data_IF_544200882882
#
_entry.id   IF_544200882882
#
_cell.length_a   1.000
_cell.length_b   1.000
_cell.length_c   1.000
_cell.angle_alpha   90.00
_cell.angle_beta   90.00
_cell.angle_gamma   90.00
#
_symmetry.space_group_name_H-M   'P 1'
#
loop_
_entity.id
_entity.type
_entity.pdbx_description
1 polymer ?
#
# COMPACT_ATOMS: atom_id res chain seq x y z
N UNK A 1 -13.23 -7.01 11.36
CA UNK A 1 -12.48 -5.67 11.66
C UNK A 1 -13.45 -4.90 12.05
N UNK A 2 -13.37 -3.99 12.68
CA UNK A 2 -13.89 -2.82 12.34
C UNK A 2 -13.76 -1.52 11.28
N UNK A 3 -13.90 -0.62 11.75
CA UNK A 3 -13.55 0.59 10.28
C UNK A 3 -12.23 0.97 10.77
N UNK A 4 -12.00 1.78 11.97
CA UNK A 4 -11.16 2.03 12.82
C UNK A 4 -9.44 1.14 12.18
N UNK A 5 -9.75 -0.46 12.15
CA UNK A 5 -8.57 -1.56 12.01
C UNK A 5 -8.55 -1.71 10.68
N UNK A 6 -9.43 -1.57 9.84
CA UNK A 6 -9.21 -1.28 8.53
C UNK A 6 -8.39 0.00 7.84
N UNK A 7 -8.79 0.81 8.38
CA UNK A 7 -8.10 2.10 8.01
C UNK A 7 -6.75 1.91 8.30
N UNK A 8 -6.29 1.32 9.19
CA UNK A 8 -4.77 1.02 10.23
C UNK A 8 -4.50 -0.03 9.49
N UNK A 9 -4.81 -0.61 9.23
CA UNK A 9 -4.55 -1.75 7.42
C UNK A 9 -3.95 -1.00 6.32
N UNK A 10 -4.75 -0.22 6.28
CA UNK A 10 -4.31 0.54 4.61
C UNK A 10 -3.57 1.36 5.14
N UNK A 11 -3.40 2.24 5.93
CA UNK A 11 -2.16 3.48 6.27
C UNK A 11 -1.34 2.57 6.78
N UNK A 12 -0.87 1.62 7.52
CA UNK A 12 0.28 0.48 7.30
C UNK A 12 0.78 -0.23 5.77
N UNK A 13 0.04 -0.02 4.84
CA UNK A 13 0.58 -0.80 3.54
C UNK A 13 0.70 1.18 3.01
N UNK A 14 0.46 2.03 2.93
CA UNK A 14 0.77 3.64 2.72
C UNK A 14 2.34 3.58 3.16
N UNK A 15 2.50 3.17 4.29
CA UNK A 15 3.96 2.91 4.74
C UNK A 15 4.74 2.20 4.39
N UNK A 16 4.55 1.21 4.00
CA UNK A 16 5.37 -0.26 3.45
C UNK A 16 5.47 0.60 1.71
N UNK A 17 4.45 1.11 1.27
CA UNK A 17 4.87 0.90 0.05
C UNK A 17 5.75 2.46 -0.04
N UNK A 18 5.87 3.21 0.41
CA UNK A 18 6.31 4.22 0.65
C UNK A 18 8.09 3.95 1.07
N UNK A 19 7.96 2.95 2.29
CA UNK A 19 9.42 2.41 2.37
C UNK A 19 9.80 1.60 1.18
N UNK A 20 9.38 1.04 0.81
CA UNK A 20 9.95 0.04 -0.91
C UNK A 20 9.66 1.63 -2.16
N UNK A 21 9.19 2.31 -1.92
CA UNK A 21 9.80 3.49 -2.81
C UNK A 21 10.89 4.19 -2.70
N UNK A 22 11.33 4.30 -1.25
CA UNK A 22 13.08 4.91 -1.06
C UNK A 22 13.67 3.60 -1.08
N UNK A 23 13.80 2.25 -1.04
CA UNK A 23 14.81 1.32 -1.53
C UNK A 23 14.66 1.58 -2.56
N UNK A 24 13.80 1.16 -3.96
CA UNK A 24 13.74 1.45 -4.96
C UNK A 24 14.93 2.78 -5.57
N UNK A 25 14.29 3.96 -5.13
CA UNK A 25 15.34 5.07 -5.84
C UNK A 25 16.98 4.54 -5.35
N UNK A 26 17.46 4.36 -3.98
CA UNK A 26 18.41 4.01 -3.66
C UNK A 26 18.87 3.17 -4.42
N UNK A 27 18.27 2.21 -5.21
CA UNK A 27 18.51 0.71 -5.53
C UNK A 27 19.11 -0.46 -4.81
N UNK A 28 18.25 -0.42 -3.58
CA UNK A 28 18.29 -1.30 -2.54
C UNK A 28 17.43 -2.73 -2.49
N UNK A 29 17.53 -3.10 -3.61
CA UNK A 29 16.65 -4.40 -4.51
C UNK A 29 16.26 -5.48 -3.24
N UNK A 30 17.34 -5.65 -2.32
CA UNK A 30 17.27 -6.62 -1.36
C UNK A 30 16.34 -6.20 -0.41
N UNK A 31 15.90 -4.99 0.30
CA UNK A 31 15.46 -4.93 1.12
C UNK A 31 13.73 -4.70 0.20
N UNK A 32 13.62 -3.86 -0.52
CA UNK A 32 12.54 -3.69 -1.68
C UNK A 32 11.64 -5.04 -1.72
N UNK A 33 12.27 -6.42 -2.22
CA UNK A 33 12.07 -7.76 -2.49
C UNK A 33 11.56 -8.22 -0.77
N UNK A 34 12.00 -7.60 -0.18
CA UNK A 34 11.41 -7.75 1.33
C UNK A 34 10.52 -7.21 2.36
N UNK A 35 9.82 -5.92 1.59
CA UNK A 35 9.00 -5.22 1.82
C UNK A 35 8.04 -5.41 0.87
N UNK A 36 8.23 -5.74 -0.73
CA UNK A 36 7.27 -6.61 -1.12
C UNK A 36 6.19 -7.52 -0.57
N UNK A 37 7.06 -8.38 0.16
CA UNK A 37 6.38 -9.74 0.83
C UNK A 37 5.67 -9.16 1.80
N UNK A 38 6.05 -8.45 2.68
CA UNK A 38 5.24 -7.90 3.88
C UNK A 38 3.82 -6.76 3.31
N UNK A 39 3.99 -6.07 2.27
CA UNK A 39 3.00 -5.13 1.74
C UNK A 39 1.75 -6.88 1.30
N UNK A 40 2.82 -7.27 0.60
CA UNK A 40 1.57 -8.75 0.19
C UNK A 40 0.77 -9.41 1.29
N UNK A 41 0.97 -9.66 2.48
CA UNK A 41 0.61 -10.13 3.45
C UNK A 41 -0.56 -9.12 3.98
N UNK A 42 -0.28 -7.97 4.10
CA UNK A 42 -1.07 -6.82 4.45
C UNK A 42 -2.59 -6.46 3.53
N UNK A 43 -2.34 -6.57 2.65
CA UNK A 43 -3.02 -6.62 0.98
C UNK A 43 -3.99 -7.69 0.99
N UNK A 44 -3.67 -8.87 1.30
CA UNK A 44 -4.09 -10.20 1.73
C UNK A 44 -5.22 -9.88 2.96
N UNK A 45 -4.52 -9.45 3.93
CA UNK A 45 -5.29 -9.45 5.17
C UNK A 45 -6.71 -8.80 5.08
N UNK A 46 -6.20 -7.07 4.30
CA UNK A 46 -7.17 -6.81 4.08
C UNK A 46 -8.31 -7.31 3.10
N UNK A 47 -8.18 -7.96 2.30
CA UNK A 47 -8.68 -8.84 1.18
C UNK A 47 -9.90 -9.51 2.13
N UNK A 48 -8.82 -10.20 3.00
CA UNK A 48 -9.96 -11.66 3.73
C UNK A 48 -10.65 -10.97 4.43
N UNK A 49 -10.60 -9.61 5.42
CA UNK A 49 -10.62 -9.18 6.91
C UNK A 49 -11.75 -7.73 6.32
N UNK A 50 -11.98 -7.38 5.51
CA UNK A 50 -12.65 -6.22 5.39
C UNK A 50 -14.24 -7.00 5.06
N UNK A 51 -15.38 -6.65 5.88
CA UNK A 51 -16.37 -7.39 5.76
C UNK A 51 -17.24 -6.10 4.84
N UNK A 52 -18.26 -6.00 4.01
CA UNK A 52 -19.00 -5.47 3.37
C UNK A 52 -19.97 -4.73 4.14
N UNK A 53 -19.59 -3.97 5.40
CA UNK A 53 -20.69 -3.20 6.42
C UNK A 53 -20.02 -1.80 5.49
N UNK A 54 -20.82 -1.20 5.69
CA UNK A 54 -20.65 0.58 4.77
C UNK A 54 -19.85 1.37 5.78
N UNK A 55 -18.62 1.98 5.06
CA UNK A 55 -17.80 3.07 6.14
C UNK A 55 -18.69 3.87 5.96
N UNK A 56 -18.69 4.85 6.99
CA UNK A 56 -19.26 6.55 7.17
C UNK A 56 -18.48 6.87 6.52
N UNK A 57 -18.72 8.40 5.65
CA UNK A 57 -18.80 9.00 4.54
C UNK A 57 -17.13 9.81 5.31
N UNK A 58 -17.13 9.57 5.79
CA UNK A 58 -15.33 9.95 6.55
C UNK A 58 -14.37 9.24 6.35
N UNK A 59 -14.77 8.25 6.79
CA UNK A 59 -13.56 7.42 7.11
C UNK A 59 -13.38 6.21 5.50
N UNK A 60 -14.55 6.50 4.93
CA UNK A 60 -14.32 6.13 3.50
C UNK A 60 -13.24 7.06 2.19
N UNK A 61 -13.67 8.67 2.98
CA UNK A 61 -12.73 9.93 2.21
C UNK A 61 -11.36 9.37 2.31
N UNK A 62 -11.14 9.06 3.90
CA UNK A 62 -9.98 8.83 4.72
C UNK A 62 -9.33 7.24 3.77
N UNK A 63 -9.94 6.38 4.05
CA UNK A 63 -9.49 5.16 2.82
C UNK A 63 -9.25 5.43 1.24
N UNK A 64 -9.88 6.18 0.65
CA UNK A 64 -9.62 6.51 -0.74
C UNK A 64 -8.62 7.41 -1.07
N UNK A 65 -8.42 8.62 -0.18
CA UNK A 65 -7.12 8.74 0.04
C UNK A 65 -5.48 8.43 0.63
N UNK A 66 -5.39 7.48 1.05
CA UNK A 66 -4.75 6.01 1.63
C UNK A 66 -4.30 5.29 0.13
N UNK A 67 -5.02 5.24 -0.43
CA UNK A 67 -5.83 4.12 -1.70
C UNK A 67 -4.77 4.90 -2.78
N UNK A 68 -4.99 6.29 -3.03
CA UNK A 68 -4.35 7.02 -3.82
C UNK A 68 -2.56 7.27 -3.45
N UNK A 69 -2.66 7.45 -2.10
CA UNK A 69 -0.78 7.24 -2.01
C UNK A 69 -0.29 5.91 -2.61
N UNK A 70 -1.22 5.04 -2.09
CA UNK A 70 -0.57 3.50 -2.48
C UNK A 70 -0.56 3.55 -3.53
N UNK A 71 -1.09 3.47 -4.52
CA UNK A 71 -1.23 3.24 -5.92
C UNK A 71 -0.20 4.53 -6.79
N UNK A 72 0.57 5.79 -5.94
CA UNK A 72 1.49 6.45 -6.66
C UNK A 72 2.79 6.32 -6.46
N UNK A 73 3.08 5.87 -5.16
CA UNK A 73 3.83 4.81 -4.91
C UNK A 73 4.41 4.02 -5.40
N UNK A 74 3.29 3.07 -6.16
CA UNK A 74 3.41 1.87 -7.13
C UNK A 74 3.66 2.20 -8.00
N UNK A 75 3.78 3.27 -8.84
CA UNK A 75 3.62 3.59 -9.88
C UNK A 75 4.79 4.35 -10.29
N UNK A 76 5.38 5.18 -9.35
CA UNK A 76 6.88 5.72 -9.29
C UNK A 76 7.77 4.36 -8.84
N UNK A 77 7.63 2.97 -8.10
CA UNK A 77 8.48 1.95 -7.62
C UNK A 77 8.38 1.33 -9.57
N UNK A 78 7.24 1.09 -10.18
CA UNK A 78 7.39 0.60 -11.57
C UNK A 78 8.30 1.55 -12.38
N UNK A 79 8.51 2.65 -12.87
CA UNK A 79 8.78 3.65 -13.48
C UNK A 79 10.63 3.29 -13.16
N UNK A 80 10.73 3.11 -11.67
CA UNK A 80 12.11 2.84 -11.38
C UNK A 80 12.80 1.46 -12.07
N UNK A 81 12.08 0.40 -11.79
CA UNK A 81 12.23 -1.04 -11.85
C UNK A 81 12.20 -2.04 -13.21
N UNK A 82 10.89 -1.10 -14.06
CA UNK A 82 10.66 -1.51 -15.21
C UNK A 82 10.75 -0.45 -16.41
N UNK A 83 11.96 0.43 -16.55
CA UNK A 83 12.31 1.18 -17.01
C UNK A 83 11.88 1.30 -18.87
N UNK A 84 11.77 0.01 -18.72
CA UNK A 84 11.89 -0.53 -20.41
C UNK A 84 10.02 -0.48 -20.65
N UNK A 85 9.55 -0.35 -19.81
CA UNK A 85 7.80 -0.51 -20.12
C UNK A 85 6.87 0.85 -20.33
N UNK A 86 8.01 1.66 -20.65
CA UNK A 86 7.46 3.21 -20.62
C UNK A 86 7.47 4.06 -22.33
#
# INVERSE_FOLDING_TARGET
MNSQEIISLYETVAVITNQMLEAARIGDWEQLAALESRCTSHVETIRNGESPVPLSGAVRERKVKIIQTILAHDREIRTITEPWMA
#
